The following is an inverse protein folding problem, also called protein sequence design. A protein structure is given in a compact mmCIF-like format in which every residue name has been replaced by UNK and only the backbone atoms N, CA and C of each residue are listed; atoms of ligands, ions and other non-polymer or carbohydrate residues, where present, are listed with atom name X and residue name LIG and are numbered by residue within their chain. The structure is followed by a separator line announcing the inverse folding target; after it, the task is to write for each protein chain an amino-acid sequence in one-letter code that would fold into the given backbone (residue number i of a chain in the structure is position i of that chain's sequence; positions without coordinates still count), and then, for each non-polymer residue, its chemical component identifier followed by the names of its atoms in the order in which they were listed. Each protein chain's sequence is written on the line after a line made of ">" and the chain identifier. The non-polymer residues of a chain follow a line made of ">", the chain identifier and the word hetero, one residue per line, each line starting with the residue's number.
data_IF_851510086058
#
_entry.id   IF_851510086058
#
_cell.length_a   1.000
_cell.length_b   1.000
_cell.length_c   1.000
_cell.angle_alpha   90.00
_cell.angle_beta   90.00
_cell.angle_gamma   90.00
#
_symmetry.space_group_name_H-M   'P 1'
#
loop_
_entity.id
_entity.type
_entity.pdbx_description
1 polymer ?
#
# COMPACT_ATOMS: atom_id res chain seq x y z
N UNK A 1 5.17 7.93 -13.80
CA UNK A 1 4.58 6.97 -11.98
C UNK A 1 3.40 5.80 -12.38
N UNK A 2 3.54 4.79 -12.36
CA UNK A 2 2.33 3.62 -12.11
C UNK A 2 1.49 3.86 -10.73
N UNK A 3 0.45 3.70 -11.14
CA UNK A 3 -0.80 3.53 -9.76
C UNK A 3 -0.22 3.01 -9.02
N UNK A 4 -0.33 1.36 -9.30
CA UNK A 4 0.46 0.47 -8.08
C UNK A 4 1.98 0.92 -7.81
N UNK A 5 2.72 2.19 -8.19
CA UNK A 5 3.92 2.02 -7.59
C UNK A 5 3.72 3.44 -6.81
N UNK A 6 2.84 4.24 -7.21
CA UNK A 6 2.19 5.38 -5.67
C UNK A 6 1.35 4.65 -4.48
N UNK A 7 0.72 3.43 -4.81
CA UNK A 7 0.65 2.89 -3.63
C UNK A 7 1.61 2.04 -2.87
N UNK A 8 1.98 1.47 -3.61
CA UNK A 8 3.53 0.67 -2.79
C UNK A 8 4.43 1.67 -2.37
N UNK A 9 4.26 2.93 -2.62
CA UNK A 9 5.21 4.37 -1.96
C UNK A 9 4.11 4.26 -0.76
N UNK A 10 3.04 4.88 -0.63
CA UNK A 10 2.01 4.78 0.11
C UNK A 10 2.46 3.90 1.63
N UNK A 11 2.24 2.58 1.22
CA UNK A 11 2.29 1.21 1.68
C UNK A 11 3.52 1.49 2.70
N UNK A 12 4.63 1.73 2.15
CA UNK A 12 5.78 2.17 2.69
C UNK A 12 5.92 3.08 3.81
N UNK A 13 5.05 4.20 3.52
CA UNK A 13 5.06 5.57 3.95
C UNK A 13 4.65 5.27 5.40
N UNK A 14 3.31 4.44 5.47
CA UNK A 14 3.06 3.93 6.79
C UNK A 14 3.43 2.73 7.64
N UNK A 15 4.48 1.96 6.69
CA UNK A 15 5.17 1.24 7.66
C UNK A 15 6.39 2.08 8.32
N UNK A 16 6.96 2.94 8.03
CA UNK A 16 7.75 3.71 8.80
C UNK A 16 6.87 4.73 9.76
N UNK A 17 5.48 4.77 9.08
CA UNK A 17 5.47 5.58 10.76
C UNK A 17 4.42 4.71 11.86
N UNK A 18 4.54 3.45 11.77
CA UNK A 18 4.47 2.36 12.24
C UNK A 18 5.33 2.00 12.98
N UNK A 19 6.85 1.88 12.54
CA UNK A 19 7.80 1.57 13.60
C UNK A 19 8.11 2.92 14.52
N UNK A 20 8.22 4.17 14.13
CA UNK A 20 8.42 5.30 14.92
C UNK A 20 7.04 5.32 15.45
N UNK A 21 5.68 5.15 15.90
CA UNK A 21 4.62 5.52 16.47
C UNK A 21 5.14 4.83 17.77
N UNK A 22 4.79 5.75 18.95
CA UNK A 22 4.66 5.85 20.24
C UNK A 22 3.55 5.16 20.52
N UNK A 23 2.32 5.38 20.28
CA UNK A 23 1.01 4.84 20.47
C UNK A 23 0.66 3.86 19.67
N UNK A 24 0.62 2.44 20.81
CA UNK A 24 0.29 1.29 20.04
C UNK A 24 -1.27 1.19 19.49
N UNK A 25 -2.08 1.98 19.87
CA UNK A 25 -3.44 2.16 18.70
C UNK A 25 -3.17 2.64 17.44
N UNK A 26 -2.24 3.73 17.56
CA UNK A 26 -1.78 4.54 15.91
C UNK A 26 -1.12 3.19 15.20
N UNK A 27 -0.04 2.83 16.31
CA UNK A 27 1.12 1.88 15.63
C UNK A 27 0.35 0.40 14.60
N UNK A 28 -1.23 -0.12 14.86
CA UNK A 28 -1.72 -1.01 14.87
C UNK A 28 -2.66 -0.14 13.68
N UNK A 29 -3.24 0.97 13.49
CA UNK A 29 -3.67 1.45 12.43
C UNK A 29 -2.63 1.50 11.45
N UNK A 30 -1.72 2.13 11.07
CA UNK A 30 -0.65 2.25 10.60
C UNK A 30 -0.06 1.06 9.56
N UNK A 31 0.02 -0.11 10.68
CA UNK A 31 -0.03 -1.06 9.77
C UNK A 31 -1.17 -1.88 9.26
N UNK A 32 -2.31 -1.62 9.35
CA UNK A 32 -3.68 -2.24 9.04
C UNK A 32 -3.80 -1.31 7.10
N UNK A 33 -3.14 0.33 7.64
CA UNK A 33 -3.43 1.13 6.24
C UNK A 33 -2.25 0.12 5.28
N UNK A 34 -0.72 0.32 5.77
CA UNK A 34 0.21 -0.51 5.12
C UNK A 34 -0.41 -1.62 4.43
N UNK A 35 -1.22 -2.82 5.12
CA UNK A 35 -1.57 -3.99 4.56
C UNK A 35 -2.22 -3.75 2.89
N UNK A 36 -3.53 -2.79 3.76
CA UNK A 36 -4.49 -2.53 2.44
C UNK A 36 -3.69 -2.03 1.68
N UNK A 37 -2.94 -0.90 1.58
CA UNK A 37 -2.28 -0.26 0.19
C UNK A 37 -1.32 -0.91 -0.40
N UNK A 38 -0.72 -2.16 0.27
CA UNK A 38 -0.21 -3.11 -0.75
C UNK A 38 -0.75 -4.23 -1.14
N UNK A 39 -2.34 -4.57 -0.88
CA UNK A 39 -3.38 -5.05 -1.66
C UNK A 39 -3.56 -4.43 -3.05
N UNK A 40 -3.80 -2.92 -2.72
CA UNK A 40 -4.33 -2.50 -3.83
C UNK A 40 -3.36 -2.17 -4.52
N UNK A 41 -2.02 -1.98 -4.53
CA UNK A 41 -0.22 -2.50 -5.31
C UNK A 41 -0.90 -3.64 -6.32
N UNK A 42 -0.78 -4.45 -5.25
CA UNK A 42 -1.42 -6.08 -6.62
C UNK A 42 -2.19 -6.11 -7.19
N UNK A 43 -3.38 -5.76 -6.79
CA UNK A 43 -4.95 -5.74 -7.35
C UNK A 43 -4.28 -4.67 -9.02
N UNK A 44 -3.61 -3.45 -8.73
CA UNK A 44 -3.70 -2.73 -9.98
C UNK A 44 -2.38 -3.22 -10.47
N UNK A 45 -1.22 -3.68 -10.62
CA UNK A 45 -0.98 -4.59 -11.16
C UNK A 45 -1.14 -5.80 -11.88
N UNK A 46 -2.09 -6.62 -11.14
CA UNK A 46 -3.33 -7.71 -11.86
C UNK A 46 -4.24 -7.05 -12.92
N UNK A 47 -4.29 -5.72 -12.93
CA UNK A 47 -5.86 -5.02 -13.69
C UNK A 47 -4.92 -4.69 -14.89
N UNK A 48 -3.62 -4.45 -14.60
CA UNK A 48 -2.80 -3.86 -15.80
C UNK A 48 -2.01 -5.24 -16.75
N UNK A 49 -2.08 -6.31 -16.02
CA UNK A 49 -2.16 -7.52 -17.00
C UNK A 49 -3.36 -8.38 -17.23
N UNK A 50 -4.41 -7.85 -17.15
CA UNK A 50 -5.42 -8.31 -17.89
C UNK A 50 -6.19 -7.45 -18.99
N UNK A 51 -6.13 -6.43 -19.22
CA UNK A 51 -5.95 -5.35 -20.62
C UNK A 51 -5.55 -5.94 -21.59
N UNK A 52 -6.94 -6.74 -22.30
CA UNK A 52 -6.28 -7.02 -23.65
C UNK A 52 -6.09 -6.15 -24.37
N UNK A 53 -5.00 -6.25 -25.32
CA UNK A 53 -4.81 -5.57 -26.02
C UNK A 53 -5.78 -5.36 -27.47
N UNK A 54 -6.95 -4.38 -27.46
CA UNK A 54 -7.94 -4.01 -28.37
C UNK A 54 -7.46 -2.55 -29.18
#
# INVERSE_FOLDING_TARGET
>A
MTQAKLLQEKAEMFERRAETAADPISKHHYKEMAAHYRSLAVEHLDVKRDEPAH
#
